data_IF_098583162930
#
_entry.id   IF_098583162930
#
_cell.length_a   1.000
_cell.length_b   1.000
_cell.length_c   1.000
_cell.angle_alpha   90.00
_cell.angle_beta   90.00
_cell.angle_gamma   90.00
#
_symmetry.space_group_name_H-M   'P 1'
#
loop_
_entity.id
_entity.type
_entity.pdbx_description
1 polymer ?
#
# COMPACT_ATOMS: atom_id res chain seq x y z
N UNK A 1 -13.63 -16.36 -4.92
CA UNK A 1 -14.87 -16.90 -6.48
C UNK A 1 -14.04 -17.30 -7.46
N UNK A 2 -15.03 -18.48 -7.31
CA UNK A 2 -14.88 -19.74 -8.40
C UNK A 2 -15.09 -19.37 -10.11
N UNK A 3 -13.54 -19.25 -10.31
CA UNK A 3 -13.75 -18.54 -12.03
C UNK A 3 -14.23 -19.34 -12.45
N UNK A 4 -15.20 -19.59 -13.28
CA UNK A 4 -16.13 -20.73 -14.25
C UNK A 4 -15.43 -19.85 -15.66
N UNK A 5 -14.67 -20.64 -16.51
CA UNK A 5 -14.52 -21.67 -18.06
C UNK A 5 -13.67 -22.51 -18.13
N UNK A 6 -14.07 -23.43 -17.41
CA UNK A 6 -13.48 -24.94 -17.85
C UNK A 6 -13.58 -25.41 -19.45
N UNK A 7 -14.45 -24.76 -20.15
CA UNK A 7 -15.34 -25.35 -21.47
C UNK A 7 -14.32 -25.84 -22.31
N UNK A 8 -13.53 -24.34 -22.63
CA UNK A 8 -12.87 -24.54 -24.09
C UNK A 8 -11.39 -25.43 -23.63
N UNK A 9 -10.80 -25.69 -22.76
CA UNK A 9 -9.87 -26.50 -22.62
C UNK A 9 -10.18 -27.89 -22.18
N UNK A 10 -11.34 -28.59 -21.30
CA UNK A 10 -11.50 -29.58 -21.69
C UNK A 10 -12.40 -30.44 -22.85
N UNK A 11 -12.78 -29.37 -23.39
CA UNK A 11 -13.29 -29.74 -25.01
C UNK A 11 -12.36 -29.71 -25.94
N UNK A 12 -11.13 -29.10 -26.21
CA UNK A 12 -9.94 -29.43 -26.37
C UNK A 12 -8.63 -30.89 -25.89
N UNK A 13 -8.95 -31.42 -24.65
CA UNK A 13 -8.32 -32.14 -24.18
C UNK A 13 -9.14 -33.32 -24.73
N UNK A 14 -10.43 -33.17 -24.19
CA UNK A 14 -11.73 -34.23 -25.04
C UNK A 14 -11.22 -34.95 -26.50
N UNK A 15 -11.31 -33.49 -27.07
CA UNK A 15 -10.65 -33.93 -28.27
C UNK A 15 -9.59 -34.53 -28.70
N UNK A 16 -8.60 -33.84 -28.32
CA UNK A 16 -6.94 -34.97 -28.50
C UNK A 16 -7.30 -36.31 -27.87
N UNK A 17 -7.80 -36.53 -26.82
CA UNK A 17 -8.12 -37.85 -26.08
C UNK A 17 -8.89 -39.03 -27.24
N UNK A 18 -9.60 -38.35 -28.07
CA UNK A 18 -10.60 -38.99 -28.82
C UNK A 18 -9.89 -39.25 -30.19
N UNK A 19 -9.17 -38.37 -30.98
CA UNK A 19 -8.45 -38.10 -32.06
C UNK A 19 -7.12 -39.40 -31.63
N UNK A 20 -6.87 -39.61 -30.49
CA UNK A 20 -5.04 -39.81 -30.36
C UNK A 20 -6.24 -41.42 -30.26
N UNK A 21 -6.94 -42.07 -29.60
CA UNK A 21 -7.55 -43.10 -29.87
C UNK A 21 -7.88 -43.92 -31.22
N UNK A 22 -8.29 -43.32 -32.15
CA UNK A 22 -8.51 -43.13 -33.63
C UNK A 22 -7.32 -43.50 -34.19
N UNK A 23 -6.43 -42.45 -34.11
CA UNK A 23 -4.90 -42.41 -34.73
C UNK A 23 -4.47 -43.88 -34.15
N UNK A 24 -4.30 -44.22 -32.94
CA UNK A 24 -4.00 -45.45 -32.27
C UNK A 24 -4.51 -46.68 -33.46
N UNK A 25 -5.75 -46.50 -33.46
CA UNK A 25 -6.47 -47.37 -34.56
C UNK A 25 -6.40 -47.70 -36.00
N UNK A 26 -6.09 -46.76 -36.01
CA UNK A 26 -5.62 -46.09 -37.67
C UNK A 26 -4.45 -47.19 -38.08
N UNK A 27 -3.51 -46.41 -37.12
CA UNK A 27 -1.83 -47.38 -37.23
C UNK A 27 -1.78 -48.60 -37.15
N UNK A 28 -2.52 -49.08 -35.97
CA UNK A 28 -2.77 -50.64 -36.19
C UNK A 28 -3.51 -51.58 -36.96
N UNK A 29 -4.41 -50.36 -37.87
CA UNK A 29 -4.78 -51.39 -39.01
C UNK A 29 -3.96 -51.00 -39.92
N UNK A 30 -2.50 -50.21 -40.24
CA UNK A 30 -1.98 -50.01 -41.24
C UNK A 30 -2.75 -48.91 -42.38
N UNK A 31 -3.70 -48.04 -41.61
CA UNK A 31 -4.25 -46.89 -42.16
C UNK A 31 -3.09 -45.81 -41.99
N UNK A 32 -2.45 -45.88 -43.15
CA UNK A 32 -0.95 -44.69 -42.92
C UNK A 32 -1.84 -43.38 -43.50
N UNK A 33 -2.60 -43.19 -44.86
CA UNK A 33 -3.30 -41.76 -45.15
C UNK A 33 -4.54 -41.40 -43.96
N UNK A 34 -4.92 -42.33 -43.17
CA UNK A 34 -6.12 -41.79 -42.55
C UNK A 34 -5.14 -41.21 -40.99
N UNK A 35 -4.20 -42.10 -40.62
CA UNK A 35 -3.47 -41.25 -39.79
C UNK A 35 -2.77 -39.72 -40.02
N UNK A 36 -2.45 -40.02 -41.27
CA UNK A 36 -1.85 -38.24 -41.62
C UNK A 36 -2.72 -37.58 -41.37
N UNK A 37 -4.10 -37.90 -42.07
CA UNK A 37 -5.26 -36.80 -41.86
C UNK A 37 -5.79 -36.51 -40.33
N UNK A 38 -5.56 -37.62 -39.73
CA UNK A 38 -6.32 -37.31 -38.13
C UNK A 38 -4.89 -36.50 -37.68
N UNK A 39 -3.30 -36.94 -38.02
CA UNK A 39 -2.39 -35.38 -37.05
C UNK A 39 -2.85 -34.36 -37.72
N UNK A 40 -3.06 -33.85 -38.78
CA UNK A 40 -3.23 -32.40 -39.66
C UNK A 40 -4.61 -31.75 -39.02
N UNK A 41 -5.75 -32.77 -38.60
CA UNK A 41 -6.86 -32.38 -38.29
C UNK A 41 -6.63 -31.98 -36.43
N UNK A 42 -6.09 -32.80 -35.99
CA UNK A 42 -5.00 -32.45 -34.61
C UNK A 42 -4.40 -30.99 -34.70
N UNK A 43 -3.65 -31.07 -35.42
CA UNK A 43 -2.77 -29.80 -35.49
C UNK A 43 -3.35 -28.59 -36.05
N UNK A 44 -4.45 -29.07 -36.52
CA UNK A 44 -5.34 -27.38 -36.71
C UNK A 44 -6.38 -26.77 -35.75
N UNK A 45 -6.48 -28.42 -34.76
CA UNK A 45 -7.62 -27.63 -33.60
C UNK A 45 -6.49 -27.06 -32.57
N UNK A 46 -5.22 -27.61 -32.52
CA UNK A 46 -4.49 -27.00 -31.66
C UNK A 46 -3.89 -26.08 -32.35
N UNK A 47 -3.77 -25.06 -33.17
CA UNK A 47 -3.49 -23.95 -33.84
C UNK A 47 -4.28 -23.03 -33.81
N UNK A 48 -5.86 -23.43 -34.12
CA UNK A 48 -7.05 -22.42 -33.64
C UNK A 48 -6.81 -22.42 -32.02
N UNK A 49 -6.50 -23.60 -31.14
CA UNK A 49 -7.07 -23.08 -29.92
C UNK A 49 -5.68 -21.99 -29.39
N UNK A 50 -4.47 -22.26 -30.23
CA UNK A 50 -3.28 -21.12 -29.98
C UNK A 50 -3.87 -19.83 -30.26
N UNK A 51 -4.27 -19.80 -31.63
CA UNK A 51 -4.87 -18.50 -31.66
C UNK A 51 -5.88 -17.70 -31.25
N UNK A 52 -6.50 -18.64 -30.73
CA UNK A 52 -8.10 -18.19 -29.82
C UNK A 52 -7.13 -17.64 -28.13
N UNK A 53 -6.18 -18.20 -28.00
CA UNK A 53 -6.18 -18.02 -26.91
C UNK A 53 -4.85 -16.70 -26.66
N UNK A 54 -4.43 -16.78 -27.82
CA UNK A 54 -3.06 -15.75 -27.77
C UNK A 54 -4.21 -14.09 -28.16
N UNK A 55 -5.17 -14.77 -29.05
CA UNK A 55 -5.69 -13.25 -28.91
C UNK A 55 -6.64 -13.11 -28.10
N UNK A 56 -7.10 -13.81 -27.07
CA UNK A 56 -7.72 -12.97 -25.56
C UNK A 56 -6.68 -12.94 -24.96
N UNK A 57 -5.30 -13.67 -24.67
CA UNK A 57 -4.23 -12.97 -23.72
C UNK A 57 -3.90 -11.06 -24.26
N UNK A 58 -3.80 -11.17 -25.85
CA UNK A 58 -3.03 -9.80 -26.37
C UNK A 58 -4.51 -8.57 -26.03
N UNK A 59 -5.82 -8.92 -25.82
CA UNK A 59 -6.54 -8.47 -25.54
C UNK A 59 -7.05 -7.81 -24.30
N UNK A 60 -6.63 -8.91 -23.21
CA UNK A 60 -6.94 -8.57 -21.89
C UNK A 60 -5.54 -7.92 -21.46
N UNK A 61 -3.88 -8.05 -22.14
CA UNK A 61 -3.10 -6.88 -21.73
C UNK A 61 -3.48 -5.82 -22.30
N UNK A 62 -4.36 -5.39 -23.49
CA UNK A 62 -4.46 -4.16 -24.08
C UNK A 62 -5.52 -3.46 -22.86
N UNK A 63 -6.70 -4.24 -22.62
CA UNK A 63 -7.40 -3.62 -21.99
C UNK A 63 -6.67 -3.25 -20.67
N UNK A 64 -5.98 -4.45 -19.92
CA UNK A 64 -4.93 -3.76 -18.68
C UNK A 64 -3.94 -2.83 -18.47
N UNK A 65 -3.71 -2.58 -20.25
CA UNK A 65 -2.69 -1.12 -20.49
C UNK A 65 -3.47 -0.22 -20.89
N UNK A 66 -4.74 -0.12 -21.39
CA UNK A 66 -5.86 1.05 -21.22
C UNK A 66 -6.39 1.76 -20.10
N UNK A 67 -6.53 0.36 -19.36
CA UNK A 67 -7.51 1.17 -17.51
C UNK A 67 -6.71 1.43 -16.69
N UNK A 68 -5.14 1.04 -17.23
CA UNK A 68 -4.00 1.97 -16.68
C UNK A 68 -3.75 2.90 -17.00
N UNK A 69 -3.73 3.25 -18.53
CA UNK A 69 -3.06 4.88 -18.67
C UNK A 69 -4.45 5.82 -18.68
N UNK A 70 -6.11 5.63 -18.86
CA UNK A 70 -6.63 6.12 -18.81
C UNK A 70 -8.10 6.16 -17.74
N UNK A 71 -8.10 7.28 -16.92
CA UNK A 71 -9.16 7.78 -16.73
C UNK A 71 -8.83 9.40 -16.50
N UNK A 72 -8.64 10.21 -17.60
CA UNK A 72 -8.41 12.35 -17.18
C UNK A 72 -10.30 12.64 -17.34
N UNK A 73 -11.22 11.84 -17.65
CA UNK A 73 -12.19 12.23 -17.82
C UNK A 73 -13.48 12.28 -16.44
N UNK A 74 -13.41 11.33 -15.43
CA UNK A 74 -13.85 10.68 -14.33
C UNK A 74 -14.66 12.29 -14.15
N UNK A 75 -15.87 12.87 -13.86
CA UNK A 75 -16.05 13.85 -12.83
C UNK A 75 -15.58 14.48 -11.57
N UNK A 76 -14.82 13.62 -11.16
CA UNK A 76 -14.09 13.97 -9.87
C UNK A 76 -12.61 14.39 -9.99
N UNK A 77 -11.81 13.90 -11.03
CA UNK A 77 -10.68 14.51 -11.85
C UNK A 77 -10.04 15.81 -12.19
N UNK A 78 -10.94 16.56 -11.92
CA UNK A 78 -10.60 17.79 -12.19
C UNK A 78 -9.36 18.72 -11.33
N UNK A 79 -9.43 18.10 -10.23
CA UNK A 79 -8.53 18.72 -8.89
C UNK A 79 -7.68 17.81 -8.92
N UNK A 80 -7.63 16.12 -9.08
CA UNK A 80 -6.66 15.42 -8.86
C UNK A 80 -6.30 14.59 -9.98
N UNK A 81 -6.75 15.17 -11.53
CA UNK A 81 -6.10 14.25 -12.51
C UNK A 81 -4.76 14.91 -13.10
N UNK A 82 -4.17 15.89 -12.00
CA UNK A 82 -2.80 16.38 -12.68
C UNK A 82 -1.64 15.01 -12.24
N UNK A 83 -1.99 14.01 -11.94
CA UNK A 83 -1.08 13.21 -10.61
C UNK A 83 -1.70 11.94 -11.41
N UNK A 84 -1.23 11.64 -12.73
CA UNK A 84 -1.43 10.72 -13.44
C UNK A 84 -1.18 9.14 -12.49
N UNK A 85 -0.08 9.35 -11.82
CA UNK A 85 1.13 7.99 -11.30
C UNK A 85 0.41 7.69 -10.19
N UNK A 86 0.39 6.63 -9.78
CA UNK A 86 0.69 5.94 -8.61
C UNK A 86 1.47 6.87 -7.66
N UNK A 87 3.05 6.10 -8.61
CA UNK A 87 4.29 6.93 -7.86
C UNK A 87 3.77 8.43 -7.27
N UNK A 88 3.23 9.16 -8.13
CA UNK A 88 3.48 10.99 -8.04
C UNK A 88 2.17 10.76 -6.66
N UNK A 89 1.24 10.14 -6.91
CA UNK A 89 0.14 10.11 -5.65
C UNK A 89 0.83 9.82 -4.40
N UNK A 90 1.44 8.88 -4.44
CA UNK A 90 2.37 8.79 -3.48
C UNK A 90 3.35 9.67 -2.70
N UNK A 91 4.10 10.33 -3.94
CA UNK A 91 4.74 11.72 -3.32
C UNK A 91 4.01 12.82 -3.39
N UNK A 92 2.73 12.90 -3.40
CA UNK A 92 2.19 14.15 -3.20
C UNK A 92 1.70 13.78 -1.25
N UNK A 93 1.11 12.49 -1.07
CA UNK A 93 0.78 11.91 0.07
C UNK A 93 2.45 12.41 1.42
N UNK A 94 3.13 11.97 0.56
CA UNK A 94 4.64 11.77 1.51
C UNK A 94 5.12 13.48 1.83
N UNK A 95 4.85 13.95 0.85
CA UNK A 95 5.28 15.79 1.15
C UNK A 95 4.04 16.33 2.16
N UNK A 96 2.98 15.80 1.06
CA UNK A 96 1.52 16.53 2.55
C UNK A 96 1.57 16.04 3.78
N UNK A 97 2.09 14.86 4.33
CA UNK A 97 2.22 14.40 5.75
C UNK A 97 3.27 15.40 6.38
N UNK A 98 4.27 15.32 5.56
CA UNK A 98 5.72 15.95 6.12
C UNK A 98 4.99 17.29 6.08
N UNK A 99 4.80 18.01 5.33
CA UNK A 99 4.37 19.45 5.70
C UNK A 99 3.32 19.46 6.91
N UNK A 100 2.25 18.32 7.09
CA UNK A 100 1.34 18.27 8.46
C UNK A 100 2.28 18.25 9.54
N UNK A 101 3.20 17.44 9.60
CA UNK A 101 3.89 17.00 10.71
C UNK A 101 4.72 18.32 11.20
N UNK A 102 5.33 18.27 9.96
CA UNK A 102 6.22 19.99 10.60
C UNK A 102 5.64 20.93 11.02
N UNK A 103 4.31 21.34 10.47
CA UNK A 103 3.55 22.36 11.10
C UNK A 103 2.72 21.93 12.29
N UNK A 104 2.58 21.28 12.60
CA UNK A 104 2.51 20.68 14.15
C UNK A 104 3.20 20.66 14.69
N UNK A 105 4.82 20.15 14.48
CA UNK A 105 5.54 20.25 15.79
C UNK A 105 6.15 21.81 15.60
N UNK A 106 5.74 23.05 14.66
CA UNK A 106 6.20 23.98 14.84
C UNK A 106 5.03 25.27 15.53
N UNK A 107 3.99 24.94 15.94
CA UNK A 107 2.89 25.11 16.07
C UNK A 107 3.23 24.49 17.85
N UNK A 108 3.25 23.18 18.31
CA UNK A 108 3.87 22.55 19.66
C UNK A 108 5.06 23.73 20.01
N UNK A 109 6.07 23.46 19.13
CA UNK A 109 7.25 24.49 20.06
C UNK A 109 7.18 25.88 20.02
N UNK A 110 6.06 26.41 19.20
CA UNK A 110 5.66 28.15 19.92
C UNK A 110 4.76 28.35 21.01
N UNK A 111 4.02 26.86 21.32
CA UNK A 111 3.01 26.83 22.43
C UNK A 111 3.72 26.27 23.82
N UNK A 112 4.75 25.61 23.94
CA UNK A 112 5.41 25.37 24.58
C UNK A 112 5.94 26.81 25.89
N UNK A 113 6.92 28.07 25.09
CA UNK A 113 7.00 28.68 26.14
C UNK A 113 5.81 29.24 26.49
N UNK A 114 4.82 29.23 26.44
CA UNK A 114 3.48 30.35 26.69
C UNK A 114 2.83 29.29 28.14
N UNK A 115 3.06 28.12 27.70
CA UNK A 115 2.42 27.20 29.52
C UNK A 115 3.73 27.24 30.10
N UNK A 116 4.99 27.01 29.51
CA UNK A 116 5.74 26.89 30.66
C UNK A 116 5.95 28.38 31.44
N UNK A 117 6.03 29.49 30.82
CA UNK A 117 5.89 31.23 31.22
C UNK A 117 4.48 31.02 32.39
N UNK A 118 2.99 30.43 31.60
CA UNK A 118 2.19 30.90 32.64
C UNK A 118 2.16 29.80 33.41
N UNK A 119 3.17 28.89 33.68
CA UNK A 119 2.86 28.11 34.82
C UNK A 119 4.28 28.15 36.23
N UNK A 120 5.22 29.16 35.49
CA UNK A 120 6.31 29.62 36.20
C UNK A 120 5.83 30.99 37.43
N UNK A 121 4.85 31.71 36.18
CA UNK A 121 4.64 33.44 36.80
C UNK A 121 2.89 32.74 37.63
N UNK A 122 2.70 31.79 37.50
CA UNK A 122 1.17 31.26 38.81
C UNK A 122 2.17 30.24 39.90
N UNK A 123 3.40 29.91 39.79
CA UNK A 123 3.89 29.46 40.73
C UNK A 123 4.79 30.51 41.72
N UNK A 124 4.69 31.44 40.88
CA UNK A 124 5.50 32.60 41.74
C UNK A 124 4.75 33.82 42.42
N UNK A 125 3.54 33.64 41.98
CA UNK A 125 2.30 34.39 42.40
C UNK A 125 1.69 33.97 43.45
N UNK A 126 1.50 32.23 43.53
CA UNK A 126 1.35 31.95 44.51
C UNK A 126 1.71 31.82 45.70
N UNK A 127 3.37 31.53 45.60
CA UNK A 127 4.15 31.81 46.59
C UNK A 127 4.22 33.26 47.53
N UNK A 128 3.81 34.24 46.45
CA UNK A 128 3.86 35.86 46.96
C UNK A 128 2.68 35.63 47.84
N UNK A 129 1.35 35.39 46.97
CA UNK A 129 0.34 34.93 47.62
C UNK A 129 -0.23 34.67 48.97
N UNK A 130 0.99 33.58 49.33
CA UNK A 130 0.95 32.81 50.39
C UNK A 130 1.34 33.87 51.15
N UNK A 131 2.78 33.96 51.34
CA UNK A 131 3.61 35.19 52.47
C UNK A 131 2.59 36.22 52.56
N UNK A 132 1.69 36.44 52.01
CA UNK A 132 0.96 37.66 52.56
C UNK A 132 -0.40 37.44 53.15
N UNK A 133 -1.02 35.88 52.72
CA UNK A 133 -1.90 35.49 53.66
C UNK A 133 -1.35 35.31 55.01
N UNK A 134 0.29 34.91 55.07
CA UNK A 134 0.79 34.83 56.43
C UNK A 134 0.88 36.21 57.26
N UNK A 135 0.19 37.24 56.60
CA UNK A 135 1.50 38.63 56.81
C UNK A 135 1.96 38.92 57.17
N UNK A 136 3.40 38.29 56.25
CA UNK A 136 4.85 38.40 56.57
C UNK A 136 5.52 39.51 54.99
N UNK A 137 3.81 40.02 54.49
CA UNK A 137 4.10 41.52 53.44
C UNK A 137 3.10 42.28 54.20
N UNK A 138 4.07 43.85 53.66
CA UNK A 138 3.54 44.83 54.75
C UNK A 138 2.59 45.56 53.43
N UNK A 139 2.10 46.86 53.56
CA UNK A 139 1.39 47.50 52.50
C UNK A 139 1.67 47.87 51.13
N UNK A 140 3.33 48.47 50.96
CA UNK A 140 3.76 48.46 49.93
C UNK A 140 4.31 46.55 49.65
N UNK A 141 4.14 45.58 50.09
CA UNK A 141 4.50 44.75 49.36
C UNK A 141 2.91 44.02 48.64
N UNK A 142 2.14 44.51 49.43
CA UNK A 142 1.07 43.96 48.55
C UNK A 142 0.48 44.82 47.29
N UNK A 143 0.79 46.37 47.85
CA UNK A 143 0.25 47.15 46.20
C UNK A 143 1.68 46.76 45.17
N UNK A 144 2.54 46.37 45.26
CA UNK A 144 3.50 45.32 44.02
C UNK A 144 2.71 43.59 43.79
N UNK A 145 2.47 42.99 44.41
CA UNK A 145 1.87 41.75 44.74
C UNK A 145 0.56 41.92 43.18
N UNK A 146 -0.34 43.17 44.07
CA UNK A 146 -1.50 43.46 43.09
C UNK A 146 -0.98 44.00 41.90
N UNK A 147 0.18 44.48 41.76
CA UNK A 147 0.03 45.15 40.11
C UNK A 147 0.70 43.41 39.22
N UNK A 148 1.18 43.09 40.42
CA UNK A 148 2.18 41.61 39.59
C UNK A 148 1.21 40.66 38.66
N UNK A 149 -0.66 40.22 40.32
CA UNK A 149 -1.70 39.95 39.77
C UNK A 149 -2.09 39.95 38.59
N UNK A 150 -2.60 41.72 38.94
CA UNK A 150 -3.05 42.57 37.37
C UNK A 150 -2.73 42.14 36.16
N UNK A 151 -0.90 42.13 35.86
CA UNK A 151 -0.10 41.97 35.09
C UNK A 151 -0.37 40.46 34.87
N UNK A 152 -0.23 39.16 35.44
CA UNK A 152 -0.38 37.80 34.88
C UNK A 152 -2.03 37.84 34.89
N UNK A 153 -3.01 38.47 35.22
CA UNK A 153 -4.10 37.87 34.89
C UNK A 153 -3.89 38.52 33.44
N UNK A 154 -3.75 39.98 32.88
CA UNK A 154 -3.41 40.41 31.64
C UNK A 154 -3.26 39.23 30.80
N UNK A 155 -1.92 38.96 30.84
CA UNK A 155 -0.77 38.23 30.06
C UNK A 155 -1.34 36.65 30.09
N UNK A 156 -1.97 36.40 31.05
CA UNK A 156 -2.87 34.59 31.04
C UNK A 156 -3.71 34.88 29.80
N UNK A 157 -4.66 35.77 29.74
CA UNK A 157 -5.51 36.07 29.04
C UNK A 157 -5.04 36.22 27.49
N UNK A 158 -3.94 36.95 27.12
CA UNK A 158 -2.92 36.99 26.16
C UNK A 158 -2.45 35.48 25.82
N UNK A 159 -2.35 34.81 26.26
CA UNK A 159 -1.66 33.18 26.30
C UNK A 159 -2.42 32.51 25.90
N UNK A 160 -3.50 32.46 26.76
CA UNK A 160 -4.68 31.16 26.16
C UNK A 160 -5.50 31.53 24.80
N UNK A 161 -5.38 32.64 24.11
CA UNK A 161 -6.02 33.45 23.31
C UNK A 161 -4.79 32.79 21.99
N UNK A 162 -3.70 33.10 22.30
CA UNK A 162 -2.48 32.37 21.56
C UNK A 162 -2.47 30.86 21.43
N UNK A 163 -2.78 30.54 22.30
CA UNK A 163 -2.49 28.82 22.81
C UNK A 163 -4.09 28.38 22.08
N UNK A 164 -4.60 29.30 22.13
CA UNK A 164 -6.14 28.65 21.47
C UNK A 164 -6.30 28.71 20.10
N UNK A 165 -5.80 29.72 19.15
CA UNK A 165 -5.16 29.87 18.12
C UNK A 165 -3.98 28.75 17.48
N UNK A 166 -2.90 28.37 18.20
CA UNK A 166 -2.22 27.38 18.00
C UNK A 166 -2.70 26.29 17.57
N UNK A 167 -3.72 25.98 18.51
CA UNK A 167 -4.21 24.85 19.04
C UNK A 167 -5.23 24.57 18.05
N UNK A 168 -6.26 25.65 17.28
CA UNK A 168 -6.88 25.28 15.92
C UNK A 168 -6.03 25.55 14.98
N UNK A 169 -4.55 25.99 14.64
CA UNK A 169 -4.42 25.72 13.56
C UNK A 169 -3.63 24.43 13.20
N UNK A 170 -3.41 23.39 14.77
CA UNK A 170 -2.71 22.34 14.50
C UNK A 170 -4.07 21.11 14.16
N UNK A 171 -4.94 21.76 14.60
CA UNK A 171 -6.28 20.94 13.91
C UNK A 171 -6.61 20.79 12.65
N UNK A 172 -6.54 22.43 12.17
CA UNK A 172 -6.37 22.80 10.58
C UNK A 172 -5.10 22.18 10.12
N UNK A 173 -4.11 21.91 10.37
CA UNK A 173 -2.71 20.98 9.59
C UNK A 173 -3.41 19.53 10.01
N UNK A 174 -3.98 18.88 10.49
CA UNK A 174 -4.75 17.92 10.17
C UNK A 174 -5.41 17.46 9.37
N UNK A 175 -6.15 18.09 9.02
CA UNK A 175 -7.33 17.93 7.84
C UNK A 175 -6.57 17.17 7.02
N UNK A 176 -5.16 17.98 6.17
CA UNK A 176 -4.53 17.31 5.43
C UNK A 176 -4.20 15.55 5.30
N UNK A 177 -4.61 15.14 6.38
CA UNK A 177 -4.72 13.42 6.84
C UNK A 177 -5.91 12.46 6.51
N UNK A 178 -6.49 13.43 5.83
CA UNK A 178 -8.05 13.07 5.13
C UNK A 178 -7.92 13.02 3.54
N UNK A 179 -7.01 13.97 3.07
CA UNK A 179 -6.70 13.86 1.67
C UNK A 179 -5.62 12.58 1.46
N UNK A 180 -4.64 13.01 2.42
CA UNK A 180 -4.04 11.23 2.21
C UNK A 180 -4.28 10.04 2.29
N UNK A 181 -4.72 10.26 3.23
CA UNK A 181 -6.15 8.74 3.35
C UNK A 181 -7.07 8.62 2.03
N UNK A 182 -7.52 9.47 1.67
CA UNK A 182 -8.08 9.29 -0.22
C UNK A 182 -7.44 8.97 -0.82
N UNK A 183 -6.17 9.56 -1.01
CA UNK A 183 -4.93 9.42 -2.01
C UNK A 183 -4.28 7.81 -1.96
N UNK A 184 -4.43 7.31 -0.71
CA UNK A 184 -3.43 6.23 -0.53
C UNK A 184 -4.66 5.43 -1.00
N UNK A 185 -6.05 5.19 0.19
CA UNK A 185 -7.04 4.10 -0.89
C UNK A 185 -7.06 4.23 -2.32
N UNK A 186 -6.83 5.21 -2.64
CA UNK A 186 -6.91 5.33 -4.62
C UNK A 186 -5.90 4.36 -5.22
N UNK A 187 -4.75 4.59 -5.00
CA UNK A 187 -3.45 3.92 -4.74
C UNK A 187 -3.47 2.08 -4.45
N UNK A 188 -3.85 1.93 -3.62
CA UNK A 188 -4.14 0.81 -3.28
C UNK A 188 -5.08 0.03 -3.87
N UNK A 189 -6.53 0.47 -3.85
CA UNK A 189 -7.46 0.19 -5.13
C UNK A 189 -6.61 -0.18 -6.41
N UNK A 190 -5.86 0.83 -7.48
CA UNK A 190 -5.09 0.91 -8.72
C UNK A 190 -4.01 -0.85 -8.59
N UNK A 191 -3.67 -0.64 -7.00
CA UNK A 191 -2.55 -1.54 -7.16
C UNK A 191 -3.13 -2.93 -7.16
N UNK A 192 -4.65 -3.28 -6.07
CA UNK A 192 -4.96 -4.36 -6.61
C UNK A 192 -5.70 -4.44 -7.26
N UNK A 193 -5.94 -3.75 -8.70
CA UNK A 193 -6.56 -3.85 -9.65
C UNK A 193 -5.75 -4.38 -10.65
N UNK A 194 -4.42 -3.80 -10.99
CA UNK A 194 -3.18 -4.14 -11.26
C UNK A 194 -2.48 -5.67 -11.26
N UNK A 195 -2.68 -5.89 -9.63
CA UNK A 195 -2.65 -7.06 -9.31
C UNK A 195 -3.47 -8.15 -9.74
N UNK A 196 -4.51 -7.65 -9.86
CA UNK A 196 -5.88 -9.03 -10.58
C UNK A 196 -5.62 -8.82 -12.46
N UNK A 197 -5.19 -8.11 -12.67
CA UNK A 197 -4.91 -7.73 -14.09
C UNK A 197 -3.74 -8.79 -14.29
N UNK A 198 -2.53 -8.55 -13.60
CA UNK A 198 -1.64 -9.55 -13.51
C UNK A 198 -1.62 -11.26 -13.44
N UNK A 199 -2.54 -11.52 -12.79
CA UNK A 199 -2.96 -12.68 -11.59
C UNK A 199 -3.44 -13.53 -13.07
N UNK A 200 -4.48 -12.32 -13.58
CA UNK A 200 -5.37 -13.07 -15.00
C UNK A 200 -4.53 -13.57 -16.15
N UNK A 201 -3.60 -11.92 -16.50
CA UNK A 201 -2.46 -12.45 -17.69
C UNK A 201 -1.51 -13.73 -17.49
N UNK A 202 -1.13 -14.18 -15.90
CA UNK A 202 -0.20 -14.96 -15.69
C UNK A 202 -1.38 -16.50 -16.61
N UNK A 203 -2.29 -16.27 -15.69
CA UNK A 203 -3.60 -17.62 -16.10
C UNK A 203 -3.57 -17.74 -17.77
N UNK A 204 -3.82 -16.54 -18.08
CA UNK A 204 -4.00 -16.74 -19.68
C UNK A 204 -2.71 -17.25 -20.39
N UNK A 205 -1.30 -16.73 -20.24
CA UNK A 205 -0.78 -17.00 -20.88
C UNK A 205 0.24 -18.91 -20.29
N UNK A 206 -0.45 -19.24 -19.13
CA UNK A 206 -0.74 -20.90 -18.63
C UNK A 206 -1.65 -21.08 -19.85
N UNK A 207 -2.81 -20.91 -20.09
CA UNK A 207 -3.42 -21.58 -21.08
C UNK A 207 -2.71 -21.97 -22.76
N UNK A 208 -2.37 -20.83 -23.08
CA UNK A 208 -1.37 -20.77 -23.91
C UNK A 208 -0.16 -21.81 -24.60
N UNK A 209 0.17 -21.81 -23.01
CA UNK A 209 1.57 -22.65 -23.08
C UNK A 209 1.16 -24.00 -22.92
N UNK A 210 -0.26 -24.46 -22.40
CA UNK A 210 -0.54 -25.97 -22.72
C UNK A 210 -1.04 -25.86 -23.83
N UNK A 211 -1.50 -25.17 -25.27
CA UNK A 211 -1.62 -25.53 -26.09
C UNK A 211 -0.53 -25.65 -26.97
N UNK A 212 0.61 -24.73 -26.63
CA UNK A 212 2.14 -24.56 -27.40
C UNK A 212 2.87 -25.80 -26.83
N UNK A 213 2.24 -27.15 -25.78
CA UNK A 213 2.96 -28.05 -25.25
C UNK A 213 4.28 -27.47 -25.10
N UNK A 214 4.47 -25.93 -24.35
CA UNK A 214 5.64 -25.89 -23.54
C UNK A 214 5.47 -26.13 -21.94
N UNK A 215 5.93 -27.07 -21.93
CA UNK A 215 6.05 -27.03 -20.08
C UNK A 215 7.25 -26.64 -19.48
N UNK A 216 6.43 -25.87 -18.32
CA UNK A 216 7.61 -24.98 -17.40
C UNK A 216 7.69 -25.84 -16.45
N UNK A 217 8.81 -25.68 -15.81
CA UNK A 217 9.75 -26.43 -14.50
C UNK A 217 9.61 -25.17 -13.91
N UNK A 218 8.25 -25.23 -13.14
CA UNK A 218 7.53 -24.91 -12.42
C UNK A 218 8.13 -24.76 -10.85
N UNK A 219 9.57 -25.96 -10.68
CA UNK A 219 10.12 -25.99 -10.08
C UNK A 219 10.87 -25.58 -9.14
N UNK A 220 12.09 -25.14 -10.80
CA UNK A 220 12.93 -24.18 -10.97
C UNK A 220 12.57 -22.91 -10.53
N UNK A 221 11.63 -22.22 -11.16
CA UNK A 221 10.86 -21.12 -11.17
C UNK A 221 10.39 -20.36 -9.62
N UNK A 222 9.92 -21.41 -8.95
CA UNK A 222 9.55 -20.99 -7.99
C UNK A 222 10.53 -21.04 -6.83
N UNK A 223 11.72 -21.75 -7.11
CA UNK A 223 12.86 -21.85 -6.48
C UNK A 223 13.92 -20.59 -6.96
N UNK A 224 13.71 -20.29 -8.07
CA UNK A 224 14.76 -18.83 -8.34
C UNK A 224 13.89 -17.35 -7.78
N UNK A 225 12.23 -17.64 -7.80
CA UNK A 225 11.96 -16.80 -7.29
C UNK A 225 12.12 -16.53 -5.93
N UNK A 226 11.87 -17.74 -5.06
CA UNK A 226 12.11 -17.54 -3.68
C UNK A 226 13.79 -16.98 -3.31
N UNK A 227 15.00 -17.45 -3.95
CA UNK A 227 16.16 -16.72 -3.97
C UNK A 227 16.45 -15.26 -4.25
N UNK A 228 15.01 -15.06 -5.43
CA UNK A 228 15.19 -13.29 -5.55
C UNK A 228 14.79 -12.64 -4.64
N UNK A 229 13.72 -13.23 -4.03
CA UNK A 229 12.80 -12.79 -2.70
C UNK A 229 13.60 -12.36 -1.35
N UNK A 230 14.34 -13.72 -1.28
CA UNK A 230 15.56 -13.72 0.19
C UNK A 230 16.68 -12.55 -0.18
N UNK A 231 17.16 -11.79 -1.57
CA UNK A 231 18.28 -11.13 -1.70
C UNK A 231 17.48 -9.64 -1.38
N UNK A 232 16.17 -9.38 -1.45
CA UNK A 232 15.54 -8.27 -1.33
C UNK A 232 15.06 -7.55 0.20
N UNK A 233 15.33 -6.80 0.75
CA UNK A 233 15.29 -6.33 1.98
C UNK A 233 13.68 -6.40 2.54
N UNK A 234 13.56 -6.91 3.63
CA UNK A 234 12.06 -6.68 3.90
C UNK A 234 11.45 -5.37 4.54
N UNK A 235 10.54 -4.43 4.28
CA UNK A 235 9.83 -3.56 4.87
C UNK A 235 9.83 -4.39 6.28
N UNK A 236 8.93 -2.84 6.63
CA UNK A 236 7.77 -2.86 8.18
C UNK A 236 7.16 -4.13 8.40
N UNK A 237 6.98 -5.09 9.03
CA UNK A 237 6.25 -6.51 8.99
C UNK A 237 4.84 -5.89 9.86
N UNK A 238 3.61 -5.77 9.09
CA UNK A 238 2.72 -5.30 9.76
C UNK A 238 1.68 -6.13 9.84
N UNK A 239 2.37 -7.67 10.16
CA UNK A 239 1.14 -8.88 10.00
C UNK A 239 2.13 -10.03 11.19
N UNK A 240 3.39 -9.46 11.89
CA UNK A 240 4.38 -10.30 12.86
C UNK A 240 3.84 -11.54 13.81
N UNK A 241 2.37 -11.30 13.64
CA UNK A 241 2.10 -12.26 14.36
C UNK A 241 1.37 -13.84 14.20
N UNK A 242 1.08 -13.57 12.41
CA UNK A 242 0.97 -14.08 10.89
C UNK A 242 2.21 -15.54 10.40
N UNK A 243 3.59 -14.58 10.47
CA UNK A 243 4.73 -15.20 10.11
C UNK A 243 5.51 -15.82 10.92
N UNK A 244 6.03 -16.80 11.06
CA UNK A 244 6.77 -17.71 11.77
C UNK A 244 8.81 -17.18 11.41
N UNK A 245 8.71 -16.40 10.48
CA UNK A 245 9.92 -15.87 10.27
C UNK A 245 9.89 -14.07 10.85
N UNK A 246 9.32 -13.78 11.61
CA UNK A 246 9.35 -12.35 11.97
C UNK A 246 10.23 -12.52 13.70
N UNK A 247 11.39 -11.89 13.68
CA UNK A 247 11.78 -11.63 14.47
C UNK A 247 11.12 -10.61 15.63
N UNK A 248 11.39 -10.79 16.89
CA UNK A 248 10.50 -9.82 18.03
C UNK A 248 11.23 -9.80 18.76
N UNK A 249 12.72 -10.27 19.01
CA UNK A 249 13.65 -9.97 20.11
C UNK A 249 14.90 -10.10 19.68
N UNK A 250 15.89 -9.46 20.69
CA UNK A 250 17.38 -9.65 20.46
C UNK A 250 17.46 -11.33 20.43
N UNK A 251 17.22 -12.10 21.22
CA UNK A 251 17.97 -13.73 21.10
C UNK A 251 17.32 -13.96 19.91
N UNK A 252 16.31 -13.66 18.96
CA UNK A 252 16.14 -14.26 17.85
C UNK A 252 16.71 -13.21 16.90
N UNK A 253 17.57 -12.60 16.49
CA UNK A 253 18.55 -11.79 15.99
C UNK A 253 19.86 -12.20 16.21
N UNK A 254 20.29 -13.24 17.35
CA UNK A 254 21.51 -13.72 18.02
C UNK A 254 21.29 -14.91 16.90
N UNK A 255 20.02 -16.07 16.98
CA UNK A 255 19.94 -17.08 16.90
C UNK A 255 20.36 -17.12 14.83
N UNK A 256 19.89 -15.83 14.35
CA UNK A 256 19.70 -15.92 13.48
C UNK A 256 21.41 -15.45 12.70
N UNK A 257 22.14 -14.65 13.53
CA UNK A 257 23.06 -14.22 13.28
C UNK A 257 24.12 -15.54 13.08
N UNK A 258 24.11 -16.34 14.47
CA UNK A 258 24.66 -17.81 14.34
C UNK A 258 24.57 -18.57 13.23
N UNK A 259 23.35 -18.35 12.57
CA UNK A 259 23.06 -19.69 11.09
C UNK A 259 23.78 -18.80 10.40
N UNK A 260 23.84 -17.49 10.31
CA UNK A 260 24.65 -17.35 8.85
C UNK A 260 26.16 -16.83 9.06
N UNK A 261 26.80 -17.60 10.41
CA UNK A 261 28.10 -18.10 10.09
C UNK A 261 28.87 -16.57 11.29
N UNK A 262 28.15 -15.80 11.49
CA UNK A 262 28.47 -14.58 12.47
C UNK A 262 28.54 -14.77 14.17
#
# INVERSE_FOLDING_TARGET
MVLGNDSTGDEFESTLKKHARELVDCLERGHFQQAVQLIQELSQARDRGLYQEVGKLTRELHNAIVDFQIDPHSPHAQEMSQIADATDRLSYVVEMTEKAANRTMDLVEQSAPLVNQLGDDSRELHQEWQRFMRREIDADGFRELAKRIEQFLVRSGENAGQLSSQLNDILLAQDYQDLTGQVIKRVTKLVTEVESNLVKLVWMAGQVDRYAGIEHDHVSMRHQAALERSAKGEGPQVAAEKREDVVSGQDDVDDLLSSLGF
#
